data_IF_948361530889
#
_entry.id   IF_948361530889
#
_cell.length_a   1.000
_cell.length_b   1.000
_cell.length_c   1.000
_cell.angle_alpha   90.00
_cell.angle_beta   90.00
_cell.angle_gamma   90.00
#
_symmetry.space_group_name_H-M   'P 1'
#
loop_
_entity.id
_entity.type
_entity.pdbx_description
1 polymer ?
#
# COMPACT_ATOMS: atom_id res chain seq x y z
N UNK A 1 31.17 -15.67 9.14
CA UNK A 1 30.30 -14.01 9.34
C UNK A 1 29.21 -14.22 10.05
N UNK A 2 29.52 -12.87 11.03
CA UNK A 2 28.57 -12.72 12.47
C UNK A 2 27.52 -11.76 11.72
N UNK A 3 26.43 -12.76 11.62
CA UNK A 3 24.86 -11.98 11.28
C UNK A 3 24.22 -11.07 12.28
N UNK A 4 24.15 -9.73 11.78
CA UNK A 4 23.38 -8.94 12.94
C UNK A 4 21.97 -8.83 12.47
N UNK A 5 20.98 -9.52 12.99
CA UNK A 5 19.56 -9.21 12.91
C UNK A 5 19.01 -7.78 13.54
N UNK A 6 18.53 -6.89 13.30
CA UNK A 6 17.63 -6.02 14.16
C UNK A 6 15.78 -6.41 13.94
N UNK A 7 15.55 -6.56 15.16
CA UNK A 7 14.52 -7.43 15.18
C UNK A 7 13.22 -6.34 14.70
N UNK A 8 13.43 -4.68 14.68
CA UNK A 8 12.67 -4.17 14.31
C UNK A 8 13.08 -2.66 14.08
N UNK A 9 13.15 -2.65 12.22
CA UNK A 9 13.42 -1.39 11.84
C UNK A 9 12.78 -0.89 10.85
N UNK A 10 12.60 0.65 10.98
CA UNK A 10 11.72 1.39 10.35
C UNK A 10 12.40 1.94 9.19
N UNK A 11 11.78 1.34 8.11
CA UNK A 11 12.23 2.08 6.69
C UNK A 11 11.54 3.01 5.71
N UNK A 12 12.34 4.10 5.84
CA UNK A 12 11.21 5.30 4.72
C UNK A 12 11.76 5.10 3.50
N UNK A 13 12.22 4.26 2.74
CA UNK A 13 12.76 4.23 1.36
C UNK A 13 11.32 4.11 0.52
N UNK A 14 9.92 3.88 0.74
CA UNK A 14 9.28 4.03 0.05
C UNK A 14 8.42 5.20 0.24
N UNK A 15 8.62 6.55 0.85
CA UNK A 15 8.20 7.66 0.86
C UNK A 15 6.89 7.65 2.16
N UNK A 16 7.25 7.00 3.17
CA UNK A 16 6.06 6.90 4.22
C UNK A 16 6.71 5.61 5.07
N UNK A 17 7.09 5.19 6.34
CA UNK A 17 7.40 4.52 7.10
C UNK A 17 6.44 3.38 7.17
N UNK A 18 7.81 2.25 7.03
CA UNK A 18 7.22 1.14 7.44
C UNK A 18 8.15 0.39 8.37
N UNK A 19 7.64 -0.74 9.10
CA UNK A 19 7.99 -1.29 10.27
C UNK A 19 8.66 -3.18 9.83
N UNK A 20 9.92 -3.02 9.40
CA UNK A 20 10.83 -4.17 8.82
C UNK A 20 11.07 -5.01 10.06
N UNK A 21 10.78 -6.37 9.91
CA UNK A 21 11.07 -7.38 11.26
C UNK A 21 12.21 -8.28 10.72
N UNK A 22 13.05 -8.79 11.47
CA UNK A 22 14.45 -9.57 11.43
C UNK A 22 15.13 -8.93 10.06
N UNK A 23 15.53 -8.02 10.28
CA UNK A 23 16.11 -7.47 9.23
C UNK A 23 17.58 -7.86 9.44
N UNK A 24 18.35 -8.44 8.31
CA UNK A 24 19.59 -8.58 8.50
C UNK A 24 20.56 -7.66 8.08
N UNK A 25 21.57 -7.56 9.14
CA UNK A 25 22.32 -5.86 8.93
C UNK A 25 23.81 -6.21 8.34
N UNK A 26 24.16 -5.42 7.25
CA UNK A 26 25.88 -5.69 6.45
C UNK A 26 26.63 -4.91 7.39
N UNK A 27 27.92 -4.97 7.38
CA UNK A 27 29.24 -4.87 7.75
C UNK A 27 29.35 -3.80 6.50
N UNK A 28 29.36 -2.64 6.22
CA UNK A 28 30.23 -1.68 5.17
C UNK A 28 30.89 -0.03 5.52
N UNK A 29 31.92 0.09 5.39
CA UNK A 29 32.59 0.81 5.72
C UNK A 29 33.11 1.41 7.47
N UNK A 30 32.88 -0.02 8.16
CA UNK A 30 33.09 0.03 9.74
C UNK A 30 31.65 0.02 10.30
N UNK A 31 30.50 0.53 9.43
CA UNK A 31 29.33 0.80 10.26
C UNK A 31 27.62 -0.49 9.57
N UNK A 32 27.28 -0.64 10.61
CA UNK A 32 26.09 -1.74 10.00
C UNK A 32 24.54 -1.10 9.48
N UNK A 33 24.34 -1.67 8.74
CA UNK A 33 23.67 -1.21 7.28
C UNK A 33 22.71 -2.30 7.35
N UNK A 34 20.79 -1.58 6.74
CA UNK A 34 20.24 -2.69 6.45
C UNK A 34 19.84 -2.91 5.48
N UNK A 35 20.29 -4.77 5.28
CA UNK A 35 20.28 -5.37 3.69
C UNK A 35 18.68 -5.41 3.56
N UNK A 36 18.12 -4.63 2.77
CA UNK A 36 17.03 -4.72 2.01
C UNK A 36 16.74 -4.37 0.60
N UNK A 37 15.89 -5.68 0.37
CA UNK A 37 15.48 -5.76 -0.91
C UNK A 37 14.33 -5.03 -1.27
N UNK A 38 14.47 -3.98 -1.55
CA UNK A 38 13.20 -2.34 -1.63
C UNK A 38 12.03 -3.49 -3.11
N UNK A 39 12.75 -4.42 -3.64
CA UNK A 39 11.28 -4.94 -4.57
C UNK A 39 10.50 -5.59 -3.89
N UNK A 40 10.71 -6.59 -2.64
CA UNK A 40 10.07 -7.40 -2.02
C UNK A 40 9.38 -6.50 -0.82
N UNK A 41 9.87 -5.49 -0.42
CA UNK A 41 9.63 -4.21 1.11
C UNK A 41 8.33 -3.38 -0.23
N UNK A 42 8.79 -3.25 -1.25
CA UNK A 42 7.60 -2.13 -2.31
C UNK A 42 6.59 -3.58 -2.46
N UNK A 43 6.95 -4.90 -2.96
CA UNK A 43 5.91 -5.83 -2.98
C UNK A 43 4.77 -6.03 -1.81
N UNK A 44 5.66 -6.11 -0.82
CA UNK A 44 4.94 -6.51 0.60
C UNK A 44 3.69 -5.12 1.09
N UNK A 45 4.86 -4.21 0.97
CA UNK A 45 3.93 -2.73 1.36
C UNK A 45 2.74 -2.77 0.68
N UNK A 46 2.79 -2.48 -0.85
CA UNK A 46 1.73 -2.62 -1.33
C UNK A 46 0.34 -3.53 -1.10
N UNK A 47 0.71 -5.10 -1.24
CA UNK A 47 -0.19 -5.75 -0.46
C UNK A 47 -1.06 -5.18 0.91
N UNK A 48 -0.32 -5.07 1.47
CA UNK A 48 -0.52 -4.84 2.76
C UNK A 48 -1.62 -3.45 3.32
N UNK A 49 -1.18 -2.65 2.05
CA UNK A 49 -2.24 -1.12 2.03
C UNK A 49 -3.15 -1.07 1.49
N UNK A 50 -3.45 -2.57 0.64
CA UNK A 50 -4.89 -3.31 0.12
C UNK A 50 -5.78 -3.43 1.36
N UNK A 51 -5.21 -4.11 2.17
CA UNK A 51 -5.73 -4.62 3.64
C UNK A 51 -6.13 -3.65 4.73
N UNK A 52 -5.27 -2.62 4.76
CA UNK A 52 -4.81 -1.96 6.22
C UNK A 52 -6.58 -1.71 6.96
N UNK A 53 -6.85 -1.26 7.45
CA UNK A 53 -7.57 -0.76 8.25
C UNK A 53 -7.96 0.43 8.59
N UNK A 54 -6.75 1.11 8.04
CA UNK A 54 -6.73 2.66 8.67
C UNK A 54 -6.64 3.47 7.02
N UNK A 55 -7.38 4.72 6.69
CA UNK A 55 -7.77 5.40 5.83
C UNK A 55 -6.18 5.57 5.40
N UNK A 56 -6.07 5.35 3.61
CA UNK A 56 -4.84 5.60 3.36
C UNK A 56 -4.38 6.90 3.48
N UNK A 57 -3.06 6.78 3.87
CA UNK A 57 -2.34 8.31 3.35
C UNK A 57 -2.26 9.06 2.34
N UNK A 58 -1.85 10.66 1.84
CA UNK A 58 -1.34 10.87 0.45
C UNK A 58 0.28 10.77 0.12
N UNK A 59 0.75 10.47 1.17
CA UNK A 59 2.21 9.14 0.57
C UNK A 59 2.05 7.71 0.01
N UNK A 60 1.02 7.37 1.19
CA UNK A 60 0.45 5.85 0.61
C UNK A 60 -0.20 5.92 -0.96
N UNK A 61 -0.95 7.00 -1.31
CA UNK A 61 -1.57 6.98 -2.10
C UNK A 61 -0.32 7.19 -3.51
N UNK A 62 0.29 8.18 -3.09
CA UNK A 62 1.52 8.43 -4.40
C UNK A 62 2.59 7.16 -4.49
N UNK A 63 2.56 6.39 -3.32
CA UNK A 63 3.71 5.26 -3.68
C UNK A 63 2.90 4.13 -4.45
N UNK A 64 1.29 3.96 -4.16
CA UNK A 64 0.49 2.93 -4.75
C UNK A 64 0.65 4.00 -6.31
N UNK A 65 0.07 4.73 -6.82
CA UNK A 65 0.18 5.45 -7.80
C UNK A 65 1.69 5.45 -9.10
N UNK A 66 2.81 5.50 -8.10
CA UNK A 66 4.43 5.10 -8.36
C UNK A 66 4.52 4.16 -8.70
N UNK A 67 3.83 2.76 -8.20
CA UNK A 67 4.25 1.46 -7.87
C UNK A 67 3.84 1.04 -9.19
N UNK A 68 2.71 1.64 -9.74
CA UNK A 68 2.20 1.30 -11.26
C UNK A 68 2.74 2.11 -12.38
N UNK A 69 3.60 3.21 -11.94
CA UNK A 69 4.34 3.78 -13.29
C UNK A 69 3.02 4.71 -13.91
N UNK A 70 1.97 5.37 -12.40
CA UNK A 70 0.90 6.19 -13.63
C UNK A 70 1.57 7.25 -13.42
N UNK A 71 0.70 8.17 -14.46
CA UNK A 71 0.74 9.98 -14.36
C UNK A 71 -0.42 10.14 -13.30
N UNK A 72 -0.91 11.32 -12.60
CA UNK A 72 -2.01 11.64 -12.14
C UNK A 72 -3.14 11.68 -12.86
N UNK A 73 -3.13 11.61 -14.45
CA UNK A 73 -4.32 11.49 -15.41
C UNK A 73 -4.76 10.29 -14.96
N UNK A 74 -4.16 9.08 -15.74
CA UNK A 74 -4.26 8.27 -15.48
C UNK A 74 -4.75 7.14 -14.04
N UNK A 75 -4.22 7.64 -13.24
CA UNK A 75 -4.72 6.90 -11.77
C UNK A 75 -5.93 7.76 -11.91
N UNK A 76 -5.94 8.90 -12.07
CA UNK A 76 -7.62 9.35 -11.87
C UNK A 76 -8.77 8.58 -12.16
N UNK A 77 -8.07 7.98 -13.52
CA UNK A 77 -9.23 7.48 -14.61
C UNK A 77 -9.63 6.18 -13.67
N UNK A 78 -9.01 5.57 -13.02
CA UNK A 78 -8.96 4.11 -12.38
C UNK A 78 -10.15 4.21 -11.34
N UNK A 79 -10.39 5.50 -10.70
CA UNK A 79 -11.92 5.72 -9.73
C UNK A 79 -12.27 6.76 -10.24
N UNK A 80 -12.73 7.02 -11.29
CA UNK A 80 -13.48 7.83 -11.76
C UNK A 80 -13.66 9.00 -11.17
N UNK A 81 -12.04 9.88 -10.90
CA UNK A 81 -11.83 11.11 -10.38
C UNK A 81 -11.33 11.85 -10.84
N UNK A 82 -11.02 13.17 -10.43
CA UNK A 82 -9.84 14.53 -11.47
C UNK A 82 -8.73 13.74 -11.00
N UNK A 83 -7.79 14.07 -11.95
CA UNK A 83 -6.18 14.41 -11.34
C UNK A 83 -5.84 15.30 -10.81
N UNK A 84 -6.73 16.76 -10.57
CA UNK A 84 -6.67 17.67 -9.40
C UNK A 84 -7.22 16.93 -7.93
N UNK A 85 -7.67 16.11 -7.91
CA UNK A 85 -8.59 15.26 -6.99
C UNK A 85 -7.20 14.44 -5.89
N UNK A 86 -7.00 13.56 -6.98
CA UNK A 86 -5.76 12.82 -7.04
C UNK A 86 -4.23 13.29 -6.27
N UNK A 87 -3.93 14.59 -7.18
CA UNK A 87 -2.99 15.43 -6.67
C UNK A 87 -3.37 15.94 -4.84
N UNK A 88 -4.09 16.56 -4.64
CA UNK A 88 -5.14 17.32 -3.74
C UNK A 88 -5.06 16.11 -2.84
N UNK A 89 -5.19 14.97 -3.08
CA UNK A 89 -4.76 13.55 -1.93
C UNK A 89 -3.26 13.45 -1.45
N UNK A 90 -2.32 13.27 -2.54
CA UNK A 90 -1.30 13.05 -2.05
C UNK A 90 -0.73 14.24 -1.16
N UNK A 91 -0.97 15.89 -1.35
CA UNK A 91 -0.82 16.61 -0.56
C UNK A 91 -1.24 16.48 0.71
N UNK A 92 -2.00 15.70 1.42
CA UNK A 92 -2.13 15.11 2.81
C UNK A 92 -1.19 14.35 3.03
N UNK A 93 0.06 13.89 2.61
CA UNK A 93 1.41 13.55 2.83
C UNK A 93 1.49 12.31 4.01
N UNK A 94 1.74 12.11 4.94
CA UNK A 94 1.46 10.89 6.02
C UNK A 94 0.44 11.05 6.76
N UNK A 95 -0.82 12.21 6.71
CA UNK A 95 -1.81 12.34 6.94
C UNK A 95 -2.97 11.35 6.33
N UNK A 96 -3.92 10.86 6.72
CA UNK A 96 -5.19 10.36 6.39
C UNK A 96 -6.18 10.94 5.61
N UNK A 97 -6.19 10.71 4.40
CA UNK A 97 -7.14 11.29 2.98
C UNK A 97 -8.42 12.00 3.56
N UNK A 98 -8.94 12.75 2.62
CA UNK A 98 -10.21 12.94 2.80
C UNK A 98 -11.41 12.66 1.66
N UNK A 99 -10.67 11.66 0.93
CA UNK A 99 -11.17 10.90 -0.60
C UNK A 99 -12.25 10.26 -0.08
N UNK A 100 -13.70 10.02 -0.81
CA UNK A 100 -14.70 9.69 -0.41
C UNK A 100 -14.16 7.93 -0.03
N UNK A 101 -15.11 7.53 0.57
CA UNK A 101 -15.27 5.82 0.80
C UNK A 101 -15.26 4.81 0.15
N UNK A 102 -16.05 5.20 -1.04
CA UNK A 102 -16.40 4.37 -1.63
C UNK A 102 -15.14 4.41 -2.75
N UNK A 103 -14.74 5.57 -3.23
CA UNK A 103 -13.80 5.92 -4.08
C UNK A 103 -12.16 5.33 -3.39
N UNK A 104 -12.27 4.89 -1.92
CA UNK A 104 -10.96 4.45 -1.55
C UNK A 104 -11.62 3.26 -1.68
N UNK A 105 -12.31 2.29 -1.43
CA UNK A 105 -12.75 0.85 -1.52
C UNK A 105 -12.38 0.76 -3.10
N UNK A 106 -13.00 1.62 -3.92
CA UNK A 106 -12.78 1.11 -5.64
C UNK A 106 -10.99 0.83 -5.64
N UNK A 107 -10.78 2.15 -5.60
CA UNK A 107 -8.83 2.18 -5.57
C UNK A 107 -8.06 0.85 -5.07
N UNK A 108 -8.94 0.26 -3.73
CA UNK A 108 -8.38 -0.64 -3.22
C UNK A 108 -8.84 -1.79 -4.25
N UNK A 109 -9.81 -2.02 -4.21
CA UNK A 109 -10.19 -3.46 -5.24
C UNK A 109 -9.56 -3.31 -6.74
N UNK A 110 -8.86 -2.06 -7.33
CA UNK A 110 -8.29 -2.07 -8.84
C UNK A 110 -7.01 -2.25 -8.25
N UNK A 111 -5.91 -2.40 -7.02
CA UNK A 111 -4.90 -2.71 -6.83
C UNK A 111 -4.78 -3.86 -6.71
N UNK A 112 -5.69 -4.31 -5.61
CA UNK A 112 -6.10 -5.97 -5.92
C UNK A 112 -5.78 -7.04 -6.86
N UNK A 113 -6.86 -6.08 -7.96
CA UNK A 113 -7.00 -7.28 -9.15
C UNK A 113 -6.02 -7.21 -9.83
N UNK A 114 -5.13 -5.75 -9.82
CA UNK A 114 -3.84 -5.71 -10.90
C UNK A 114 -2.96 -6.57 -10.03
N UNK A 115 -2.55 -6.76 -8.72
CA UNK A 115 -0.97 -7.47 -7.83
C UNK A 115 -2.07 -8.86 -7.67
N UNK A 116 -3.10 -8.84 -7.01
CA UNK A 116 -3.54 -10.77 -6.90
C UNK A 116 -4.31 -11.32 -7.84
N UNK A 117 -4.91 -10.74 -8.60
CA UNK A 117 -5.65 -11.36 -9.98
C UNK A 117 -4.45 -11.88 -11.22
N UNK A 118 -3.68 -10.68 -11.84
CA UNK A 118 -2.91 -10.69 -12.72
C UNK A 118 -1.53 -11.91 -12.15
N UNK A 119 -1.51 -11.74 -10.55
CA UNK A 119 -0.26 -12.77 -10.52
C UNK A 119 -0.62 -14.36 -10.24
N UNK A 120 -1.95 -15.10 -10.48
CA UNK A 120 -2.85 -15.83 -9.90
C UNK A 120 -4.15 -15.86 -11.38
N UNK A 121 -3.69 -16.34 -12.40
CA UNK A 121 -4.10 -16.53 -13.51
C UNK A 121 -4.60 -17.97 -13.41
N UNK A 122 -6.14 -18.32 -12.59
CA UNK A 122 -6.78 -19.32 -12.57
C UNK A 122 -8.30 -18.98 -11.63
N UNK A 123 -9.02 -19.32 -12.63
CA UNK A 123 -10.39 -19.02 -13.01
C UNK A 123 -11.36 -19.43 -11.43
N UNK A 124 -10.94 -20.01 -10.73
CA UNK A 124 -11.43 -20.41 -9.58
C UNK A 124 -11.32 -19.27 -8.20
N UNK A 125 -10.69 -18.29 -8.50
CA UNK A 125 -10.38 -17.38 -7.28
C UNK A 125 -11.23 -16.22 -7.61
N UNK A 126 -11.91 -16.10 -8.22
CA UNK A 126 -12.95 -15.00 -8.26
C UNK A 126 -14.01 -15.01 -7.45
N UNK A 127 -14.21 -16.12 -7.09
CA UNK A 127 -15.50 -16.27 -5.72
C UNK A 127 -14.67 -16.19 -4.78
N UNK A 128 -13.15 -15.88 -4.42
CA UNK A 128 -12.86 -15.64 -3.19
C UNK A 128 -12.27 -13.78 -3.04
N UNK A 129 -12.69 -12.90 -4.39
CA UNK A 129 -13.18 -11.90 -4.68
C UNK A 129 -14.35 -11.47 -3.42
N UNK A 130 -15.45 -12.28 -3.53
CA UNK A 130 -16.31 -12.00 -3.10
C UNK A 130 -16.32 -11.84 -1.75
N UNK A 131 -15.71 -13.14 -0.67
CA UNK A 131 -15.10 -12.85 0.53
C UNK A 131 -14.41 -11.52 1.46
N UNK A 132 -13.52 -11.29 0.31
CA UNK A 132 -12.76 -10.40 0.26
C UNK A 132 -13.44 -8.77 1.02
N UNK A 133 -14.51 -8.69 -0.02
CA UNK A 133 -15.63 -7.87 -0.34
C UNK A 133 -16.09 -7.57 0.14
N UNK A 134 -16.66 -8.78 1.45
CA UNK A 134 -17.24 -8.87 2.41
C UNK A 134 -16.47 -8.47 4.09
N UNK A 135 -15.50 -8.54 3.46
CA UNK A 135 -14.16 -8.14 4.46
C UNK A 135 -14.09 -6.79 4.75
N UNK A 136 -13.99 -6.23 3.17
CA UNK A 136 -13.69 -4.79 3.36
C UNK A 136 -15.12 -4.00 3.77
N UNK A 137 -16.18 -4.36 3.45
CA UNK A 137 -17.54 -3.77 3.89
C UNK A 137 -16.96 -3.43 5.68
N UNK A 138 -16.64 -4.89 6.02
CA UNK A 138 -17.05 -4.35 7.76
C UNK A 138 -15.95 -3.84 7.91
N UNK A 139 -14.60 -3.59 7.21
CA UNK A 139 -13.85 -2.24 6.91
C UNK A 139 -14.60 -0.89 7.42
N UNK A 140 -15.57 -0.96 6.69
CA UNK A 140 -16.33 0.13 6.21
C UNK A 140 -17.38 0.48 7.41
N UNK A 141 -17.58 -0.64 8.20
CA UNK A 141 -18.55 -0.64 9.68
C UNK A 141 -17.89 -0.34 11.00
N UNK A 142 -16.53 -0.52 10.59
CA UNK A 142 -15.23 -0.34 11.48
C UNK A 142 -15.36 1.34 11.74
N UNK A 143 -14.69 2.15 10.35
CA UNK A 143 -14.95 3.69 10.21
C UNK A 143 -16.33 4.09 10.39
N UNK A 144 -17.34 3.64 10.75
CA UNK A 144 -18.54 4.43 10.67
C UNK A 144 -19.06 4.53 12.51
N UNK A 145 -17.79 3.91 13.08
CA UNK A 145 -17.82 4.02 14.51
C UNK A 145 -17.14 4.83 15.15
N UNK A 146 -15.91 4.74 14.60
CA UNK A 146 -14.91 5.98 14.87
C UNK A 146 -14.88 7.24 14.73
N UNK A 147 -15.68 7.88 14.03
CA UNK A 147 -16.44 9.12 13.75
C UNK A 147 -16.92 9.82 14.45
#
# INVERSE_FOLDING_TARGET
MNKKVMEIYVYEGLGFPIELHDVEMMLFEGEYHPKIDVKKVSDFAIKNLVLQKNRLTGNQIKFIRTFFSKSLRDFAKMVNESHMAVKKWEDYKNKPTNMDFNVEIMLRLYVYDQIIIKIKANKKEKIKFYDKFEKLNDIKSHWKKAA
#
